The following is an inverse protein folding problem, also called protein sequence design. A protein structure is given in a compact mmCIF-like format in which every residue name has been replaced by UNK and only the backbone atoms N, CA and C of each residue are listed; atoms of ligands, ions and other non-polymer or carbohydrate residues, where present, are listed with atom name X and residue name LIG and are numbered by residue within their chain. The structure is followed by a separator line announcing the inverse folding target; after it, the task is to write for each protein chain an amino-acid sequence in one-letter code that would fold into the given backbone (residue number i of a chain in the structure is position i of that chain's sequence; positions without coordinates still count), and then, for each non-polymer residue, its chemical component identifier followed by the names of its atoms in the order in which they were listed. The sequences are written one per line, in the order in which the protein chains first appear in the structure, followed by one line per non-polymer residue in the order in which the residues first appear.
data_IF_949385378639
#
_entry.id   IF_949385378639
#
_cell.length_a   1.000
_cell.length_b   1.000
_cell.length_c   1.000
_cell.angle_alpha   90.00
_cell.angle_beta   90.00
_cell.angle_gamma   90.00
#
_symmetry.space_group_name_H-M   'P 1'
#
loop_
_entity.id
_entity.type
_entity.pdbx_description
1 polymer ?
#
# COMPACT_ATOMS: atom_id res chain seq x y z
N UNK A 1 -26.35 -57.86 22.00
CA UNK A 1 -25.02 -56.91 22.27
C UNK A 1 -24.39 -57.15 20.98
N UNK A 2 -23.95 -55.75 19.97
CA UNK A 2 -23.71 -55.73 18.25
C UNK A 2 -22.34 -56.10 18.70
N UNK A 3 -22.11 -56.97 17.57
CA UNK A 3 -20.86 -57.42 17.12
C UNK A 3 -20.53 -56.43 15.62
N UNK A 4 -19.35 -55.69 16.04
CA UNK A 4 -18.82 -54.85 15.61
C UNK A 4 -17.96 -55.37 14.14
N UNK A 5 -18.23 -55.50 12.93
CA UNK A 5 -17.67 -56.02 11.82
C UNK A 5 -16.37 -55.08 11.32
N UNK A 6 -14.92 -56.22 11.28
CA UNK A 6 -13.65 -55.48 10.69
C UNK A 6 -13.81 -55.81 9.54
N UNK A 7 -14.04 -54.14 8.57
CA UNK A 7 -13.80 -54.30 7.19
C UNK A 7 -12.26 -53.79 6.68
N UNK A 8 -11.53 -54.76 6.17
CA UNK A 8 -10.39 -54.92 5.24
C UNK A 8 -10.15 -53.53 4.68
N UNK A 9 -9.10 -53.49 4.87
CA UNK A 9 -7.55 -52.39 4.09
C UNK A 9 -7.89 -53.38 2.63
N UNK A 10 -8.47 -52.20 2.08
CA UNK A 10 -7.78 -52.69 0.07
C UNK A 10 -7.61 -51.58 -0.64
N UNK A 11 -6.63 -51.08 -0.98
CA UNK A 11 -6.33 -50.52 -1.76
C UNK A 11 -5.94 -49.00 -2.16
N UNK A 12 -5.15 -48.41 -1.49
CA UNK A 12 -4.62 -46.75 -2.44
C UNK A 12 -4.54 -46.90 -3.34
N UNK A 13 -4.73 -46.28 -4.50
CA UNK A 13 -4.45 -46.03 -5.97
C UNK A 13 -3.18 -45.26 -5.22
N UNK A 14 -1.71 -45.45 -6.16
CA UNK A 14 -0.20 -44.54 -6.33
C UNK A 14 -0.91 -43.31 -6.98
N UNK A 15 -0.13 -42.29 -6.45
CA UNK A 15 -0.60 -41.00 -6.44
C UNK A 15 -0.21 -40.85 -8.23
N UNK A 16 -1.10 -40.07 -8.63
CA UNK A 16 -0.51 -39.73 -10.30
C UNK A 16 0.61 -39.33 -10.36
N UNK A 17 1.65 -39.30 -11.10
CA UNK A 17 2.52 -38.76 -11.66
C UNK A 17 2.71 -37.24 -11.74
N UNK A 18 3.29 -36.22 -11.09
CA UNK A 18 3.83 -35.20 -11.48
C UNK A 18 3.67 -34.73 -12.69
N UNK A 19 2.05 -34.21 -12.80
CA UNK A 19 1.90 -33.51 -14.02
C UNK A 19 2.34 -32.17 -14.55
N UNK A 20 2.62 -32.27 -15.55
CA UNK A 20 3.97 -30.60 -16.14
C UNK A 20 3.11 -29.56 -15.82
N UNK A 21 3.63 -28.74 -15.37
CA UNK A 21 3.19 -27.35 -15.14
C UNK A 21 2.37 -26.55 -16.61
N UNK A 22 1.02 -26.66 -16.37
CA UNK A 22 0.70 -26.34 -17.54
C UNK A 22 1.32 -24.87 -18.51
N UNK A 23 1.13 -24.89 -20.12
CA UNK A 23 2.07 -23.80 -20.48
C UNK A 23 1.47 -22.80 -19.93
N UNK A 24 0.05 -22.33 -19.35
CA UNK A 24 -0.63 -20.99 -18.72
C UNK A 24 0.11 -20.99 -17.38
N UNK A 25 0.48 -22.20 -16.79
CA UNK A 25 1.39 -21.61 -14.87
C UNK A 25 2.57 -20.87 -15.54
N UNK A 26 3.76 -21.42 -16.91
CA UNK A 26 4.57 -21.22 -16.96
C UNK A 26 4.95 -19.42 -17.93
N UNK A 27 3.46 -19.14 -18.17
CA UNK A 27 2.99 -17.94 -18.90
C UNK A 27 2.75 -16.85 -17.88
N UNK A 28 2.36 -17.36 -16.74
CA UNK A 28 1.65 -16.51 -15.78
C UNK A 28 2.76 -15.92 -14.67
N UNK A 29 3.87 -16.82 -14.88
CA UNK A 29 5.52 -17.01 -14.00
C UNK A 29 5.84 -15.66 -15.06
N UNK A 30 6.40 -16.42 -16.48
CA UNK A 30 6.84 -15.15 -17.10
C UNK A 30 6.72 -13.82 -17.17
N UNK A 31 5.19 -13.23 -16.62
CA UNK A 31 4.30 -12.16 -16.77
C UNK A 31 4.77 -11.77 -15.53
N UNK A 32 5.13 -12.24 -14.80
CA UNK A 32 5.37 -11.85 -13.07
C UNK A 32 6.24 -11.51 -13.42
N UNK A 33 7.68 -11.79 -13.79
CA UNK A 33 8.93 -11.50 -14.02
C UNK A 33 9.23 -9.87 -14.54
N UNK A 34 8.42 -9.12 -15.22
CA UNK A 34 8.22 -8.14 -15.90
C UNK A 34 7.78 -7.01 -15.12
N UNK A 35 7.34 -7.02 -14.11
CA UNK A 35 6.68 -6.20 -13.05
C UNK A 35 7.70 -5.04 -12.60
N UNK A 36 8.54 -4.16 -13.50
CA UNK A 36 8.78 -2.96 -13.24
C UNK A 36 8.74 -1.93 -13.81
N UNK A 37 7.54 -1.14 -13.16
CA UNK A 37 7.77 0.48 -13.47
C UNK A 37 7.89 1.02 -11.95
N UNK A 38 6.40 0.30 -11.63
CA UNK A 38 5.94 1.69 -10.29
C UNK A 38 6.34 1.52 -8.99
N UNK A 39 7.46 -0.03 -8.85
CA UNK A 39 7.84 0.11 -7.34
C UNK A 39 9.35 1.09 -6.88
N UNK A 40 10.11 1.58 -8.00
CA UNK A 40 10.77 2.13 -7.88
C UNK A 40 10.43 4.02 -8.06
N UNK A 41 9.44 4.54 -8.36
CA UNK A 41 8.62 5.50 -8.59
C UNK A 41 8.24 5.71 -6.78
N UNK A 42 7.45 4.84 -6.25
CA UNK A 42 6.86 4.69 -5.06
C UNK A 42 8.24 4.56 -3.93
N UNK A 43 9.15 4.13 -3.96
CA UNK A 43 10.54 4.24 -3.55
C UNK A 43 11.16 5.40 -3.04
N UNK A 44 11.39 6.18 -3.95
CA UNK A 44 11.82 7.36 -4.50
C UNK A 44 10.95 8.37 -3.46
N UNK A 45 9.31 8.38 -3.92
CA UNK A 45 9.09 9.31 -2.63
C UNK A 45 8.83 8.98 -1.88
N UNK A 46 8.80 7.39 -1.35
CA UNK A 46 8.67 7.19 0.18
C UNK A 46 10.51 7.73 0.84
N UNK A 47 11.31 7.70 0.48
CA UNK A 47 12.73 8.25 0.66
C UNK A 47 12.84 9.91 0.95
N UNK A 48 11.98 10.24 -0.21
CA UNK A 48 12.21 11.76 0.01
C UNK A 48 11.26 12.06 1.09
N UNK A 49 10.12 12.20 1.10
CA UNK A 49 8.99 12.21 2.36
C UNK A 49 10.10 11.73 3.66
N UNK A 50 10.83 10.52 3.82
CA UNK A 50 11.30 9.91 5.33
C UNK A 50 12.36 11.09 5.49
N UNK A 51 13.47 11.47 4.89
CA UNK A 51 14.35 12.65 5.27
C UNK A 51 13.96 13.78 5.14
N UNK A 52 12.83 14.44 4.77
CA UNK A 52 12.17 15.52 5.06
C UNK A 52 11.46 15.39 6.14
N UNK A 53 10.47 14.44 6.64
CA UNK A 53 10.31 14.30 8.16
C UNK A 53 11.24 14.32 8.96
N UNK A 54 12.19 13.22 8.87
CA UNK A 54 13.26 13.13 10.04
C UNK A 54 13.97 14.33 10.10
N UNK A 55 14.27 15.69 9.41
CA UNK A 55 15.06 16.57 9.32
C UNK A 55 14.28 17.81 9.87
N UNK A 56 12.69 17.98 9.68
CA UNK A 56 11.54 18.59 10.62
C UNK A 56 11.36 18.17 11.90
N UNK A 57 11.60 16.59 12.12
CA UNK A 57 11.63 15.88 13.53
C UNK A 57 12.99 16.51 14.57
N UNK A 58 14.10 16.41 13.68
CA UNK A 58 15.71 17.05 14.34
C UNK A 58 15.49 18.61 14.53
N UNK A 59 15.02 19.16 13.74
CA UNK A 59 15.07 20.62 13.53
C UNK A 59 14.20 21.44 14.64
N UNK A 60 12.70 20.17 14.69
CA UNK A 60 11.98 20.48 16.17
C UNK A 60 12.37 20.72 17.63
N UNK A 61 13.81 19.88 17.61
CA UNK A 61 14.36 19.95 19.04
C UNK A 61 14.62 18.28 19.28
N UNK A 62 14.50 17.44 18.29
CA UNK A 62 14.93 16.50 18.72
C UNK A 62 14.47 15.66 19.72
N UNK A 63 12.85 15.64 20.13
CA UNK A 63 11.83 15.18 21.46
C UNK A 63 11.57 13.82 20.59
N UNK A 64 11.24 12.86 21.55
CA UNK A 64 10.92 11.53 21.17
C UNK A 64 9.44 11.92 20.94
N UNK A 65 8.65 12.73 21.07
CA UNK A 65 7.01 12.84 20.57
C UNK A 65 7.19 13.35 19.30
N UNK A 66 8.16 14.04 18.71
CA UNK A 66 8.30 14.67 17.37
C UNK A 66 8.63 13.28 16.00
N UNK A 67 9.50 12.75 16.57
CA UNK A 67 10.18 11.53 16.21
C UNK A 67 9.08 10.14 15.83
N UNK A 68 7.90 10.15 17.15
CA UNK A 68 7.01 9.11 16.61
C UNK A 68 5.98 9.99 15.83
N UNK A 69 5.47 11.30 16.12
CA UNK A 69 4.67 12.16 15.15
C UNK A 69 5.11 11.51 13.77
N UNK A 70 6.48 11.82 13.61
CA UNK A 70 7.04 11.72 12.00
C UNK A 70 6.66 10.02 11.34
N UNK A 71 7.16 9.44 12.54
CA UNK A 71 7.04 7.69 12.03
C UNK A 71 5.82 7.58 12.04
N UNK A 72 4.47 8.25 12.71
CA UNK A 72 2.94 8.27 12.17
C UNK A 72 2.31 8.48 11.11
N UNK A 73 3.09 9.82 10.73
CA UNK A 73 2.85 10.47 9.57
C UNK A 73 3.28 9.78 8.25
N UNK A 74 4.81 9.30 8.54
CA UNK A 74 5.05 8.57 7.56
C UNK A 74 4.43 6.89 6.96
N UNK A 75 4.01 6.39 7.95
CA UNK A 75 3.42 4.77 8.03
C UNK A 75 2.07 5.30 7.25
N UNK A 76 1.20 6.57 7.70
CA UNK A 76 0.43 7.16 6.81
C UNK A 76 0.58 7.28 5.18
N UNK A 77 1.52 8.21 5.31
CA UNK A 77 2.04 8.26 3.75
C UNK A 77 2.15 7.13 2.85
N UNK A 78 2.76 6.26 3.59
CA UNK A 78 2.77 4.88 2.96
C UNK A 78 1.76 4.07 2.79
N UNK A 79 0.37 4.29 3.42
CA UNK A 79 -0.60 3.60 3.40
C UNK A 79 -1.32 4.39 2.22
N UNK A 80 -1.55 5.50 2.06
CA UNK A 80 -1.79 6.58 0.82
C UNK A 80 -1.14 6.47 -0.69
N UNK A 81 -0.16 5.97 -0.50
CA UNK A 81 0.19 5.45 -1.63
C UNK A 81 0.07 4.21 -1.99
N UNK A 82 0.31 3.17 -1.49
CA UNK A 82 -0.63 1.97 -1.51
C UNK A 82 -2.33 2.01 -1.96
N UNK A 83 -2.96 3.08 -1.29
CA UNK A 83 -4.18 3.17 -1.75
C UNK A 83 -4.45 3.57 -3.33
N UNK A 84 -3.36 4.40 -3.07
CA UNK A 84 -3.41 5.22 -4.73
C UNK A 84 -2.78 4.31 -5.95
N UNK A 85 -2.15 3.33 -5.85
CA UNK A 85 -1.65 2.32 -6.48
C UNK A 85 -2.78 1.42 -6.76
N UNK A 86 -3.56 0.88 -5.69
CA UNK A 86 -5.00 0.41 -6.08
C UNK A 86 -6.13 0.97 -6.35
N UNK A 87 -6.27 2.42 -6.32
CA UNK A 87 -7.20 3.56 -6.81
C UNK A 87 -6.45 3.32 -8.59
N UNK A 88 -5.31 3.37 -9.12
CA UNK A 88 -4.79 3.22 -10.34
C UNK A 88 -5.04 2.25 -11.02
N UNK A 89 -4.65 0.73 -10.16
CA UNK A 89 -4.85 -0.33 -10.87
C UNK A 89 -6.31 -0.50 -11.34
N UNK A 90 -7.56 -0.20 -10.27
CA UNK A 90 -9.10 -0.30 -10.54
C UNK A 90 -8.99 0.37 -11.88
N UNK A 91 -8.76 1.61 -12.12
CA UNK A 91 -8.94 2.50 -13.61
C UNK A 91 -8.25 1.61 -14.19
N UNK A 92 -7.28 0.98 -14.60
CA UNK A 92 -7.01 0.41 -16.20
C UNK A 92 -7.78 -0.62 -16.04
N UNK A 93 -8.60 -1.00 -15.64
CA UNK A 93 -9.75 -2.49 -15.55
C UNK A 93 -10.29 -2.18 -16.54
N UNK A 94 -10.98 -3.22 -17.51
CA UNK A 94 -11.87 -2.85 -18.55
C UNK A 94 -13.57 -2.84 -17.95
N UNK A 95 -13.53 -3.48 -16.92
CA UNK A 95 -14.26 -3.30 -15.85
C UNK A 95 -13.92 -3.45 -14.47
N UNK A 96 -14.03 -2.33 -13.06
CA UNK A 96 -13.28 -1.71 -12.34
C UNK A 96 -14.29 -3.31 -11.29
N UNK A 97 -13.72 -3.97 -10.45
CA UNK A 97 -13.80 -4.53 -9.78
C UNK A 97 -14.97 -3.80 -8.69
N UNK A 98 -14.36 -2.52 -7.61
CA UNK A 98 -14.90 -1.54 -7.14
C UNK A 98 -15.24 -0.29 -7.91
N UNK A 99 -16.71 0.04 -7.52
CA UNK A 99 -17.19 0.93 -8.22
C UNK A 99 -16.55 2.67 -7.38
N UNK A 100 -16.60 2.57 -6.71
CA UNK A 100 -16.60 3.41 -5.79
C UNK A 100 -14.84 4.07 -5.56
N UNK A 101 -13.91 3.49 -6.26
CA UNK A 101 -12.29 3.72 -6.20
C UNK A 101 -11.84 4.66 -5.85
N UNK A 102 -12.64 5.54 -7.01
CA UNK A 102 -12.26 7.20 -6.65
C UNK A 102 -12.21 7.87 -5.70
N UNK A 103 -13.02 7.57 -4.20
CA UNK A 103 -13.50 8.26 -3.35
C UNK A 103 -12.00 7.78 -2.31
N UNK A 104 -11.50 7.61 -2.67
CA UNK A 104 -9.83 6.86 -1.80
C UNK A 104 -9.06 7.57 -2.13
N UNK A 105 -8.75 8.90 -3.23
CA UNK A 105 -8.14 9.75 -3.33
C UNK A 105 -8.95 10.91 -2.10
N UNK A 106 -10.47 10.60 -2.62
CA UNK A 106 -10.89 11.97 -1.69
C UNK A 106 -10.85 12.25 -0.02
N UNK A 107 -11.18 10.84 -0.13
CA UNK A 107 -11.07 10.56 1.36
C UNK A 107 -10.13 10.89 1.86
N UNK A 108 -8.54 10.30 1.42
CA UNK A 108 -7.10 10.92 1.73
C UNK A 108 -6.80 12.39 1.70
N UNK A 109 -7.33 12.85 0.46
CA UNK A 109 -7.55 14.90 0.80
C UNK A 109 -8.47 15.32 2.09
N UNK A 110 -9.20 14.56 2.15
CA UNK A 110 -10.09 15.08 3.14
C UNK A 110 -9.45 14.62 4.68
N UNK A 111 -9.13 13.84 5.14
CA UNK A 111 -8.46 13.57 6.43
C UNK A 111 -7.11 14.21 6.76
N UNK A 112 -6.64 14.80 5.64
CA UNK A 112 -5.30 15.75 6.05
C UNK A 112 -5.69 16.91 6.10
N UNK A 113 -6.33 17.77 5.01
CA UNK A 113 -7.48 19.02 5.62
C UNK A 113 -7.54 18.95 7.09
N UNK A 114 -8.73 17.76 7.49
CA UNK A 114 -9.02 17.81 8.88
C UNK A 114 -7.53 17.86 9.85
N UNK A 115 -6.19 16.94 9.20
CA UNK A 115 -5.39 16.90 10.08
C UNK A 115 -4.73 18.03 10.49
N UNK A 116 -4.70 19.03 9.31
CA UNK A 116 -3.80 20.19 9.07
C UNK A 116 -4.80 21.26 10.37
N UNK A 117 -5.85 21.16 10.20
CA UNK A 117 -6.99 22.25 11.77
C UNK A 117 -6.74 21.77 13.00
N UNK A 118 -6.93 20.44 12.57
CA UNK A 118 -6.47 19.52 14.15
C UNK A 118 -5.23 20.48 14.69
N UNK A 119 -3.85 20.15 13.58
CA UNK A 119 -2.69 20.29 14.42
C UNK A 119 -2.06 21.79 14.35
N UNK A 120 -3.03 22.89 13.26
CA UNK A 120 -3.19 24.33 14.05
C UNK A 120 -3.61 24.43 15.20
N UNK A 121 -4.91 23.66 15.92
CA UNK A 121 -5.07 24.08 17.37
C UNK A 121 -4.42 23.64 17.86
N UNK A 122 -3.51 21.95 17.61
CA UNK A 122 -2.65 22.14 19.24
C UNK A 122 -1.28 22.61 18.95
N UNK A 123 -0.93 23.69 18.14
CA UNK A 123 0.57 24.00 17.81
C UNK A 123 1.40 22.82 17.43
N UNK A 124 1.04 21.97 16.95
CA UNK A 124 2.03 20.72 16.62
C UNK A 124 2.68 20.95 14.82
N UNK A 125 3.59 21.76 14.87
CA UNK A 125 4.04 22.44 13.35
C UNK A 125 4.55 20.83 12.63
N UNK A 126 5.48 20.25 13.46
CA UNK A 126 5.87 19.41 12.53
C UNK A 126 4.40 18.21 11.87
N UNK A 127 4.00 17.71 12.78
CA UNK A 127 2.60 16.77 12.30
C UNK A 127 1.87 17.81 10.61
N UNK A 128 1.61 19.37 11.40
CA UNK A 128 1.05 20.53 10.37
C UNK A 128 1.69 19.95 9.10
N UNK A 129 3.35 20.42 9.00
CA UNK A 129 4.09 20.49 7.99
C UNK A 129 3.83 19.17 6.75
N UNK A 130 3.50 17.67 7.67
CA UNK A 130 3.29 16.70 7.57
C UNK A 130 2.12 16.19 6.71
N UNK A 131 1.30 16.58 6.96
CA UNK A 131 -0.46 16.88 6.27
C UNK A 131 -0.36 17.82 5.57
N UNK A 132 0.29 18.84 5.22
CA UNK A 132 0.00 19.93 4.43
C UNK A 132 0.74 19.52 2.64
N UNK A 133 2.24 18.42 3.14
CA UNK A 133 2.93 17.46 2.02
C UNK A 133 1.94 15.98 1.49
N UNK A 134 0.65 15.85 2.69
CA UNK A 134 0.00 14.88 1.84
C UNK A 134 -0.44 15.33 1.47
N UNK A 135 -1.50 16.45 1.94
CA UNK A 135 -2.83 17.36 0.96
C UNK A 135 -2.31 17.41 -0.37
N UNK A 136 -0.88 17.74 -0.75
CA UNK A 136 -0.60 18.16 -2.13
C UNK A 136 0.07 16.88 -2.82
N UNK A 137 0.20 15.88 -1.98
CA UNK A 137 0.63 14.83 -3.07
C UNK A 137 0.03 14.20 -3.63
N UNK A 138 -1.20 13.71 -3.98
CA UNK A 138 -2.07 13.34 -5.31
C UNK A 138 -1.83 14.12 -6.55
N UNK A 139 -2.05 15.62 -6.66
CA UNK A 139 -1.16 16.41 -7.66
C UNK A 139 0.44 16.22 -7.80
N UNK A 140 1.01 16.21 -6.71
CA UNK A 140 2.84 16.07 -7.29
C UNK A 140 2.62 14.53 -7.81
N UNK A 141 1.94 13.82 -7.52
CA UNK A 141 2.33 12.40 -8.21
C UNK A 141 1.70 12.63 -9.31
N UNK A 142 0.39 12.52 -9.81
CA UNK A 142 -0.47 13.04 -10.87
C UNK A 142 0.99 13.57 -12.09
N UNK A 143 1.52 14.83 -11.29
CA UNK A 143 2.50 15.92 -12.08
C UNK A 143 3.77 14.61 -12.76
N UNK A 144 3.96 13.97 -11.71
CA UNK A 144 5.24 12.87 -11.63
C UNK A 144 5.25 12.09 -12.79
N UNK A 145 3.78 11.55 -12.60
CA UNK A 145 3.51 10.53 -13.53
C UNK A 145 2.81 10.41 -14.74
N UNK A 146 2.73 11.92 -15.23
CA UNK A 146 2.52 12.08 -16.87
C UNK A 146 3.51 12.65 -17.43
N UNK A 147 4.88 12.16 -16.92
CA UNK A 147 5.93 12.34 -18.07
C UNK A 147 6.43 10.70 -17.90
#
# INVERSE_FOLDING_TARGET
MPTSTFTSLSALPAPPALTALSPLETEAHATSAASKPVAWAAINEAMLVLVLLSTIAYLSGCKPTDWLGAAAVFITFLHGQLSFDMQESQGKMPVATVQNYHWSSRLFVTKEILWIATFMMTGSWPLCAGSVIFATYPRWRAWLRQK
#
